data_IF_979019433376
#
_entry.id   IF_979019433376
#
_cell.length_a   1.000
_cell.length_b   1.000
_cell.length_c   1.000
_cell.angle_alpha   90.00
_cell.angle_beta   90.00
_cell.angle_gamma   90.00
#
_symmetry.space_group_name_H-M   'P 1'
#
loop_
_entity.id
_entity.type
_entity.pdbx_description
1 polymer ?
#
# COMPACT_ATOMS: atom_id res chain seq x y z
N UNK A 1 1.61 43.46 -19.52
CA UNK A 1 0.00 42.77 -19.00
C UNK A 1 0.92 41.79 -18.12
N UNK A 2 0.64 41.89 -16.60
CA UNK A 2 1.27 40.95 -15.64
C UNK A 2 1.01 40.24 -15.75
N UNK A 3 1.56 38.97 -16.00
CA UNK A 3 0.95 37.49 -15.85
C UNK A 3 1.76 36.48 -14.94
N UNK A 4 1.64 37.56 -13.56
CA UNK A 4 1.85 36.76 -12.12
C UNK A 4 1.09 36.00 -11.35
N UNK A 5 0.92 34.72 -11.83
CA UNK A 5 0.22 33.89 -10.95
C UNK A 5 0.07 34.12 -9.34
N UNK A 6 -1.01 34.22 -9.04
CA UNK A 6 -1.07 34.68 -7.61
C UNK A 6 -0.60 33.39 -6.24
N UNK A 7 -0.46 34.14 -5.53
CA UNK A 7 0.47 32.99 -4.69
C UNK A 7 -0.28 31.81 -4.45
N UNK A 8 -1.77 31.96 -4.15
CA UNK A 8 -2.76 30.33 -3.92
C UNK A 8 -2.37 29.40 -5.03
N UNK A 9 -2.34 29.78 -6.34
CA UNK A 9 -1.89 29.13 -7.78
C UNK A 9 -1.12 28.43 -7.55
N UNK A 10 0.23 28.57 -6.53
CA UNK A 10 1.86 28.19 -7.02
C UNK A 10 1.52 26.70 -6.47
N UNK A 11 1.62 25.97 -7.91
CA UNK A 11 1.84 24.88 -7.91
C UNK A 11 2.83 23.86 -7.33
N UNK A 12 3.63 24.48 -7.33
CA UNK A 12 4.80 24.03 -6.42
C UNK A 12 5.00 23.86 -5.00
N UNK A 13 3.50 24.39 -4.52
CA UNK A 13 3.52 24.62 -3.22
C UNK A 13 2.40 23.65 -2.70
N UNK A 14 2.02 23.21 -3.94
CA UNK A 14 0.81 22.11 -3.43
C UNK A 14 1.58 20.59 -3.52
N UNK A 15 0.92 20.00 -2.79
CA UNK A 15 1.15 18.29 -2.54
C UNK A 15 0.66 17.70 -3.68
N UNK A 16 1.29 18.01 -5.04
CA UNK A 16 0.34 16.68 -5.69
C UNK A 16 0.79 15.30 -5.78
N UNK A 17 -0.52 14.65 -5.48
CA UNK A 17 -0.38 13.06 -5.10
C UNK A 17 -0.44 13.08 -6.84
N UNK A 18 0.70 11.80 -6.94
CA UNK A 18 0.70 10.71 -8.66
C UNK A 18 -0.46 10.18 -8.37
N UNK A 19 -1.51 9.95 -9.27
CA UNK A 19 -2.61 9.58 -9.94
C UNK A 19 -2.07 8.97 -10.81
N UNK A 20 -2.76 7.26 -11.51
CA UNK A 20 -2.26 6.29 -12.32
C UNK A 20 -2.35 5.01 -12.06
N UNK A 21 -2.55 4.36 -13.55
CA UNK A 21 -2.35 3.10 -13.41
C UNK A 21 -0.93 2.68 -13.17
N UNK A 22 -0.23 1.55 -12.94
CA UNK A 22 0.99 1.88 -12.84
C UNK A 22 1.72 1.64 -11.52
N UNK A 23 0.95 2.06 -10.90
CA UNK A 23 1.61 2.89 -9.24
C UNK A 23 2.34 1.76 -8.45
N UNK A 24 3.54 1.57 -8.10
CA UNK A 24 3.60 0.24 -7.52
C UNK A 24 3.69 0.47 -5.83
N UNK A 25 3.80 1.75 -5.58
CA UNK A 25 4.06 2.13 -4.18
C UNK A 25 2.97 3.30 -3.39
N UNK A 26 2.40 3.15 -2.44
CA UNK A 26 1.56 4.46 -1.61
C UNK A 26 2.16 5.11 -0.64
N UNK A 27 1.85 6.28 -0.78
CA UNK A 27 2.97 7.15 0.34
C UNK A 27 4.22 6.79 0.29
N UNK A 28 5.13 6.22 0.22
CA UNK A 28 6.77 5.68 0.01
C UNK A 28 6.60 4.11 0.65
N UNK A 29 5.17 3.17 0.69
CA UNK A 29 5.34 1.94 1.17
C UNK A 29 4.77 1.06 -0.19
N UNK A 30 5.59 -0.07 -0.48
CA UNK A 30 5.09 -1.53 -1.40
C UNK A 30 3.41 -1.64 -1.42
N UNK A 31 2.89 -2.26 -2.80
CA UNK A 31 1.65 -1.58 -2.83
C UNK A 31 2.01 -3.58 -2.78
N UNK A 32 0.58 -4.32 -2.50
CA UNK A 32 1.04 -5.18 -2.94
C UNK A 32 -0.50 -5.64 -3.09
N UNK A 33 -0.95 -6.62 -4.57
CA UNK A 33 -2.20 -6.06 -5.40
C UNK A 33 -2.51 -7.32 -4.88
N UNK A 34 -3.27 -8.12 -4.61
CA UNK A 34 -4.25 -9.16 -3.85
C UNK A 34 -5.27 -9.77 -5.92
N UNK A 35 -5.00 -11.03 -5.83
CA UNK A 35 -5.81 -11.51 -6.79
C UNK A 35 -7.49 -10.95 -6.19
N UNK A 36 -8.32 -11.09 -7.19
CA UNK A 36 -10.29 -10.67 -7.20
C UNK A 36 -10.43 -11.73 -6.02
N UNK A 37 -10.05 -13.01 -5.87
CA UNK A 37 -10.49 -14.05 -5.55
C UNK A 37 -10.28 -14.04 -3.78
N UNK A 38 -9.04 -13.21 -3.79
CA UNK A 38 -8.60 -13.46 -2.33
C UNK A 38 -8.94 -12.11 -1.55
N UNK A 39 -9.42 -11.05 -2.47
CA UNK A 39 -9.83 -10.02 -2.07
C UNK A 39 -11.47 -9.43 -1.73
N UNK A 40 -12.46 -10.81 -2.25
CA UNK A 40 -13.46 -11.10 -1.71
C UNK A 40 -13.38 -11.94 -0.55
N UNK A 41 -12.22 -12.24 0.01
CA UNK A 41 -12.76 -13.25 1.44
C UNK A 41 -12.20 -12.17 2.44
N UNK A 42 -11.34 -11.66 2.32
CA UNK A 42 -10.89 -10.51 3.19
C UNK A 42 -11.30 -8.90 3.28
N UNK A 43 -12.08 -8.64 4.08
CA UNK A 43 -12.65 -7.36 4.10
C UNK A 43 -12.00 -6.02 4.37
N UNK A 44 -10.52 -6.29 4.94
CA UNK A 44 -10.06 -5.41 4.74
C UNK A 44 -8.04 -5.39 5.14
N UNK A 45 -7.36 -4.79 4.83
CA UNK A 45 -5.66 -4.80 5.00
C UNK A 45 -5.41 -5.24 6.63
N UNK A 46 -6.17 -5.14 7.95
CA UNK A 46 -5.80 -5.96 9.11
C UNK A 46 -6.05 -7.03 9.07
N UNK A 47 -7.23 -7.71 8.68
CA UNK A 47 -7.72 -9.26 8.22
C UNK A 47 -6.57 -9.81 7.71
N UNK A 48 -6.17 -9.59 6.63
CA UNK A 48 -5.16 -10.29 5.54
C UNK A 48 -3.77 -10.23 6.62
N UNK A 49 -2.98 -9.18 7.29
CA UNK A 49 -2.01 -8.98 7.52
C UNK A 49 -2.31 -10.07 9.07
N UNK A 50 -3.11 -10.54 10.13
CA UNK A 50 -3.27 -11.59 10.93
C UNK A 50 -3.54 -12.65 10.22
N UNK A 51 -4.24 -13.02 8.85
CA UNK A 51 -4.04 -14.14 8.30
C UNK A 51 -2.03 -14.41 8.07
N UNK A 52 -1.57 -13.62 7.54
CA UNK A 52 -0.01 -13.74 7.26
C UNK A 52 0.85 -14.00 8.03
N UNK A 53 0.18 -13.38 9.93
CA UNK A 53 1.33 -13.44 10.67
C UNK A 53 0.81 -14.58 11.26
N UNK A 54 -0.15 -15.12 11.57
CA UNK A 54 -0.74 -16.71 11.95
C UNK A 54 0.03 -17.70 10.77
N UNK A 55 0.05 -17.58 9.69
CA UNK A 55 1.06 -18.56 8.79
C UNK A 55 2.45 -18.54 8.74
N UNK A 56 3.09 -16.91 9.37
CA UNK A 56 4.52 -17.07 9.82
C UNK A 56 4.93 -17.37 11.09
N UNK A 57 3.70 -17.77 11.93
CA UNK A 57 3.95 -18.69 13.12
C UNK A 57 4.05 -19.76 13.19
N UNK A 58 3.07 -20.39 12.33
CA UNK A 58 3.12 -22.35 12.27
C UNK A 58 4.40 -22.49 11.60
N UNK A 59 4.81 -21.60 10.48
CA UNK A 59 5.85 -21.86 9.60
C UNK A 59 7.11 -22.15 10.63
N UNK A 60 7.53 -21.25 11.47
CA UNK A 60 8.31 -20.75 12.57
C UNK A 60 8.11 -21.74 13.65
N UNK A 61 7.02 -22.36 13.72
CA UNK A 61 6.82 -23.68 15.07
C UNK A 61 7.29 -25.01 14.26
N UNK A 62 6.52 -24.83 12.74
CA UNK A 62 7.17 -26.25 12.04
C UNK A 62 8.94 -26.43 11.73
N UNK A 63 9.20 -25.50 12.26
CA UNK A 63 11.16 -25.47 12.02
C UNK A 63 11.74 -25.75 12.43
N UNK A 64 11.32 -25.32 14.21
CA UNK A 64 12.16 -25.65 15.17
C UNK A 64 11.92 -26.78 15.42
N UNK A 65 10.88 -27.76 15.03
CA UNK A 65 10.19 -28.95 15.11
C UNK A 65 10.74 -29.59 14.58
N UNK A 66 11.92 -29.63 13.63
CA UNK A 66 12.59 -30.48 12.16
C UNK A 66 13.74 -29.69 12.52
N UNK A 67 14.66 -29.19 13.91
CA UNK A 67 15.59 -29.12 14.25
C UNK A 67 15.93 -30.05 14.55
#
# INVERSE_FOLDING_TARGET
MQNELLPEYDLKKLRTRGVGPGRKSFAGKPVIQLEPDVAEVFPDAASVNEALRFLIRITKENNTAVQ
#
